data_IF_892356695914
#
_entry.id   IF_892356695914
#
_cell.length_a   1.000
_cell.length_b   1.000
_cell.length_c   1.000
_cell.angle_alpha   90.00
_cell.angle_beta   90.00
_cell.angle_gamma   90.00
#
_symmetry.space_group_name_H-M   'P 1'
#
loop_
_entity.id
_entity.type
_entity.pdbx_description
1 polymer ?
#
# COMPACT_ATOMS: atom_id res chain seq x y z
N UNK A 1 -28.29 33.04 19.67
CA UNK A 1 -29.23 32.91 18.35
C UNK A 1 -28.36 32.30 17.34
N UNK A 2 -29.03 30.60 16.85
CA UNK A 2 -28.17 29.94 16.15
C UNK A 2 -27.29 29.60 15.08
N UNK A 3 -25.95 30.41 15.30
CA UNK A 3 -25.21 30.20 13.72
C UNK A 3 -25.73 28.73 12.89
N UNK A 4 -26.27 28.65 12.21
CA UNK A 4 -26.74 27.33 11.45
C UNK A 4 -25.65 27.47 10.47
N UNK A 5 -24.49 26.69 10.45
CA UNK A 5 -23.61 26.30 10.10
C UNK A 5 -24.29 25.56 8.76
N UNK A 6 -24.43 26.07 7.90
CA UNK A 6 -24.83 25.04 6.83
C UNK A 6 -23.62 24.15 6.47
N UNK A 7 -23.80 23.03 6.99
CA UNK A 7 -22.65 21.91 6.91
C UNK A 7 -23.31 21.33 5.78
N UNK A 8 -22.13 21.47 4.68
CA UNK A 8 -21.92 20.56 3.71
C UNK A 8 -21.79 19.52 4.34
N UNK A 9 -23.47 18.23 4.21
CA UNK A 9 -22.97 17.12 4.28
C UNK A 9 -22.47 15.66 3.29
N UNK A 10 -21.37 15.75 3.13
CA UNK A 10 -21.16 14.72 2.33
C UNK A 10 -21.75 13.99 2.47
N UNK A 11 -21.45 13.37 0.94
CA UNK A 11 -22.86 11.82 0.85
C UNK A 11 -21.78 10.74 1.18
N UNK A 12 -22.44 9.92 0.94
CA UNK A 12 -21.15 8.52 1.57
C UNK A 12 -20.49 8.39 0.19
N UNK A 13 -21.11 8.88 -0.88
CA UNK A 13 -20.11 8.29 -2.37
C UNK A 13 -18.88 9.10 -2.51
N UNK A 14 -19.47 10.63 -1.85
CA UNK A 14 -18.16 11.16 -1.42
C UNK A 14 -17.23 11.49 -0.65
N UNK A 15 -17.95 10.75 -0.12
CA UNK A 15 -16.86 10.38 1.16
C UNK A 15 -15.92 9.20 1.18
N UNK A 16 -16.36 7.72 0.44
CA UNK A 16 -15.84 6.88 0.55
C UNK A 16 -15.86 6.38 -1.21
N UNK A 17 -16.22 6.98 -2.34
CA UNK A 17 -16.28 6.66 -3.50
C UNK A 17 -14.92 6.19 -4.63
N UNK A 18 -13.91 6.82 -3.47
CA UNK A 18 -12.18 6.48 -3.83
C UNK A 18 -11.69 5.50 -3.32
N UNK A 19 -12.33 4.81 -2.36
CA UNK A 19 -11.99 3.52 -1.33
C UNK A 19 -12.56 2.14 -1.96
N UNK A 20 -11.80 1.09 -1.83
CA UNK A 20 -12.31 -0.47 -1.83
C UNK A 20 -13.20 -0.73 -1.34
N UNK A 21 -14.21 0.15 -0.63
CA UNK A 21 -15.33 0.07 0.04
C UNK A 21 -16.23 -0.64 -0.49
N UNK A 22 -17.33 -1.19 -0.78
CA UNK A 22 -18.02 -1.69 -1.57
C UNK A 22 -19.52 -0.85 -0.90
N UNK A 23 -20.07 0.14 -2.14
CA UNK A 23 -20.87 0.93 -1.81
C UNK A 23 -22.08 0.20 -1.04
N UNK A 24 -22.34 -0.85 -1.05
CA UNK A 24 -23.55 -1.79 0.35
C UNK A 24 -22.78 -1.58 1.18
N UNK A 25 -21.90 -1.09 1.59
CA UNK A 25 -21.23 -1.31 3.30
C UNK A 25 -20.96 0.34 3.60
N UNK A 26 -21.47 1.15 2.82
CA UNK A 26 -21.49 2.85 3.49
C UNK A 26 -22.36 3.09 4.00
N UNK A 27 -23.44 2.52 4.00
CA UNK A 27 -24.67 2.76 5.25
C UNK A 27 -24.18 2.54 6.97
N UNK A 28 -22.74 2.08 6.75
CA UNK A 28 -22.51 1.28 8.09
C UNK A 28 -21.50 2.94 8.67
N UNK A 29 -21.24 3.93 7.99
CA UNK A 29 -20.73 4.99 8.73
C UNK A 29 -22.19 6.36 8.66
N UNK A 30 -21.67 7.00 9.63
CA UNK A 30 -22.68 8.33 9.74
C UNK A 30 -21.63 9.48 9.33
N UNK A 31 -22.02 10.03 7.81
CA UNK A 31 -21.84 11.01 7.74
C UNK A 31 -21.54 12.36 8.57
N UNK A 32 -22.14 12.49 9.42
CA UNK A 32 -22.59 14.03 10.19
C UNK A 32 -21.60 13.57 11.31
N UNK A 33 -21.20 12.79 11.60
CA UNK A 33 -19.87 12.26 12.74
C UNK A 33 -18.82 11.88 11.88
N UNK A 34 -18.56 11.84 10.35
CA UNK A 34 -17.12 12.33 9.87
C UNK A 34 -16.12 12.90 10.07
N UNK A 35 -16.10 13.82 10.52
CA UNK A 35 -14.93 14.57 11.35
C UNK A 35 -14.65 14.84 12.91
N UNK A 36 -16.38 14.25 13.74
CA UNK A 36 -15.78 13.77 15.02
C UNK A 36 -14.65 13.42 15.58
N UNK A 37 -13.84 13.48 16.31
CA UNK A 37 -12.78 13.02 17.22
C UNK A 37 -13.31 11.66 18.03
N UNK A 38 -12.28 10.71 17.94
CA UNK A 38 -12.95 9.66 19.45
C UNK A 38 -11.72 10.09 20.33
N UNK A 39 -12.24 10.80 21.48
CA UNK A 39 -11.41 9.99 22.65
C UNK A 39 -11.11 8.78 23.14
N UNK A 40 -9.87 8.76 22.92
CA UNK A 40 -9.24 6.84 23.25
C UNK A 40 -7.90 7.66 24.45
N UNK A 41 -8.13 6.16 25.70
CA UNK A 41 -8.92 4.83 24.94
C UNK A 41 -10.37 5.27 25.65
N UNK A 42 -11.22 3.85 24.88
CA UNK A 42 -12.75 4.25 24.92
C UNK A 42 -12.81 2.75 24.65
N UNK A 43 -13.52 2.26 25.88
CA UNK A 43 -13.49 0.90 25.49
C UNK A 43 -15.43 0.44 25.50
N UNK A 44 -15.73 1.81 25.64
CA UNK A 44 -17.34 1.84 25.64
C UNK A 44 -17.89 2.68 23.73
N UNK A 45 -16.87 2.81 23.48
CA UNK A 45 -17.23 3.57 21.93
C UNK A 45 -18.04 3.09 21.11
N UNK A 46 -19.07 3.74 20.64
CA UNK A 46 -19.80 3.48 19.72
C UNK A 46 -19.51 2.48 17.80
N UNK A 47 -20.27 1.72 17.91
CA UNK A 47 -19.71 0.84 16.84
C UNK A 47 -19.47 1.69 15.33
N UNK A 48 -20.57 2.05 15.60
CA UNK A 48 -20.79 3.42 14.11
C UNK A 48 -19.82 4.86 13.81
N UNK A 49 -19.63 5.20 15.43
CA UNK A 49 -18.19 6.08 15.80
C UNK A 49 -17.14 5.55 14.97
N UNK A 50 -16.33 4.49 16.04
CA UNK A 50 -15.27 4.00 15.58
C UNK A 50 -15.61 3.19 14.13
N UNK A 51 -16.81 2.65 13.81
CA UNK A 51 -16.23 2.57 12.32
C UNK A 51 -15.70 3.68 11.09
N UNK A 52 -16.82 5.02 11.67
CA UNK A 52 -16.77 5.91 10.79
C UNK A 52 -15.58 6.71 10.63
N UNK A 53 -14.45 6.40 11.86
CA UNK A 53 -13.44 7.14 12.07
C UNK A 53 -12.48 6.44 10.87
N UNK A 54 -12.64 5.11 11.48
CA UNK A 54 -11.41 4.26 10.47
C UNK A 54 -12.06 4.50 8.89
N UNK A 55 -12.99 4.54 8.90
CA UNK A 55 -13.69 5.13 7.23
C UNK A 55 -13.27 6.45 6.84
N UNK A 56 -13.09 7.23 7.57
CA UNK A 56 -11.96 8.32 7.39
C UNK A 56 -10.89 8.26 6.98
N UNK A 57 -10.30 7.74 8.00
CA UNK A 57 -8.18 7.32 7.68
C UNK A 57 -8.22 6.32 6.42
N UNK A 58 -9.32 5.21 6.29
CA UNK A 58 -9.50 4.72 4.55
C UNK A 58 -9.10 5.39 3.71
N UNK A 59 -9.74 6.62 3.85
CA UNK A 59 -10.44 7.38 2.54
C UNK A 59 -8.85 8.81 2.87
N UNK A 60 -8.89 8.75 3.99
CA UNK A 60 -7.35 9.98 3.78
C UNK A 60 -6.08 9.25 3.35
N UNK A 61 -6.15 7.98 3.44
CA UNK A 61 -4.70 7.40 2.71
C UNK A 61 -4.85 6.66 1.32
N UNK A 62 -5.97 6.68 1.09
CA UNK A 62 -6.58 6.14 -0.78
C UNK A 62 -6.13 7.66 -1.06
N UNK A 63 -6.38 8.43 -0.86
CA UNK A 63 -6.46 9.83 -1.48
C UNK A 63 -4.78 10.28 -1.81
N UNK A 64 -4.09 10.04 -0.79
CA UNK A 64 -3.08 10.73 0.07
C UNK A 64 -2.13 9.87 -0.69
N UNK A 65 -0.71 10.80 -1.03
CA UNK A 65 0.25 10.17 -1.98
C UNK A 65 1.20 9.32 -0.86
N UNK A 66 1.22 9.12 0.44
CA UNK A 66 1.78 8.74 1.69
C UNK A 66 1.95 7.14 1.68
N UNK A 67 2.41 6.79 1.77
CA UNK A 67 3.47 5.81 2.20
C UNK A 67 4.60 5.32 2.89
N UNK A 68 4.40 4.12 2.98
CA UNK A 68 5.67 3.55 3.86
C UNK A 68 5.81 3.92 5.10
N UNK A 69 6.79 4.23 5.46
CA UNK A 69 7.20 4.84 6.86
C UNK A 69 6.54 6.10 7.55
N UNK A 70 6.00 7.14 6.12
CA UNK A 70 5.82 8.40 6.70
C UNK A 70 4.17 7.63 6.79
N UNK A 71 3.44 6.92 6.02
CA UNK A 71 2.07 6.58 6.10
C UNK A 71 1.87 5.71 7.76
N UNK A 72 2.88 5.03 7.92
CA UNK A 72 3.10 4.29 9.31
C UNK A 72 3.53 5.45 10.53
N UNK A 73 3.86 6.77 10.15
CA UNK A 73 3.88 7.39 10.91
C UNK A 73 2.24 8.52 11.36
N UNK A 74 1.61 8.41 10.04
CA UNK A 74 0.41 8.63 10.48
C UNK A 74 -0.78 8.05 11.31
N UNK A 75 0.18 6.73 10.38
CA UNK A 75 -0.82 6.27 11.89
C UNK A 75 -1.04 5.77 12.61
N UNK A 76 0.11 5.81 13.26
CA UNK A 76 0.32 6.11 14.66
C UNK A 76 0.16 7.16 15.39
N UNK A 77 -0.70 8.60 14.56
CA UNK A 77 -0.97 9.84 15.19
C UNK A 77 -2.30 9.40 15.14
N UNK A 78 -2.91 9.02 14.16
CA UNK A 78 -4.20 9.42 13.73
C UNK A 78 -4.93 8.16 15.03
N UNK A 79 -4.32 7.40 15.18
CA UNK A 79 -4.79 6.08 16.27
C UNK A 79 -4.19 6.14 17.50
N UNK A 80 -3.58 7.15 18.17
CA UNK A 80 -3.03 7.30 18.94
C UNK A 80 -3.66 7.23 19.94
N UNK A 81 -3.61 6.29 21.17
CA UNK A 81 -4.12 5.81 22.66
C UNK A 81 -5.27 4.72 21.99
N UNK A 82 -5.92 4.11 21.37
CA UNK A 82 -6.47 3.22 20.19
C UNK A 82 -6.19 1.61 21.14
N UNK A 83 -7.12 1.45 21.63
CA UNK A 83 -6.85 -0.29 22.11
C UNK A 83 -7.61 -1.22 21.06
N UNK A 84 -7.07 -2.10 21.69
CA UNK A 84 -7.42 -3.56 20.42
C UNK A 84 -9.49 -3.54 20.57
N UNK A 85 -10.02 -3.06 21.88
CA UNK A 85 -11.54 -3.22 21.80
C UNK A 85 -11.85 -1.98 21.19
N UNK A 86 -11.79 -0.82 20.91
CA UNK A 86 -11.90 0.29 20.29
C UNK A 86 -11.66 -0.31 19.06
N UNK A 87 -10.68 -0.87 18.04
CA UNK A 87 -10.51 -1.27 16.55
C UNK A 87 -11.99 -2.48 16.53
N UNK A 88 -12.02 -3.45 17.83
CA UNK A 88 -12.81 -4.58 17.92
C UNK A 88 -14.59 -3.85 17.64
N UNK A 89 -14.64 -2.93 17.83
CA UNK A 89 -16.33 -1.94 17.92
C UNK A 89 -16.37 -1.75 16.34
N UNK A 90 -15.40 -1.45 15.80
CA UNK A 90 -15.67 -0.62 14.44
C UNK A 90 -16.37 -2.38 13.89
N UNK A 91 -16.98 -1.68 12.65
CA UNK A 91 -17.11 -3.15 11.30
C UNK A 91 -16.26 -3.98 10.86
N UNK A 92 -16.29 -4.81 10.87
CA UNK A 92 -14.99 -5.58 10.38
C UNK A 92 -14.72 -5.47 9.13
N UNK A 93 -15.43 -5.31 8.42
CA UNK A 93 -15.13 -4.86 6.93
C UNK A 93 -13.95 -3.41 6.96
N UNK A 94 -14.18 -2.45 7.57
CA UNK A 94 -13.30 -1.00 8.06
C UNK A 94 -12.18 -1.52 8.28
N UNK A 95 -12.08 -2.27 9.11
CA UNK A 95 -10.64 -2.92 9.93
C UNK A 95 -9.82 -3.77 9.11
N UNK A 96 -10.21 -4.23 8.43
CA UNK A 96 -9.94 -5.42 7.55
C UNK A 96 -9.56 -4.81 6.02
N UNK A 97 -10.02 -3.36 5.48
CA UNK A 97 -9.59 -2.68 4.57
C UNK A 97 -8.63 -1.90 5.28
N UNK A 98 -8.74 -0.87 6.43
CA UNK A 98 -7.66 -0.54 7.01
C UNK A 98 -6.24 -1.24 6.54
N UNK A 99 -6.37 -2.41 7.39
CA UNK A 99 -5.22 -3.35 7.41
C UNK A 99 -4.64 -3.62 5.86
N UNK A 100 -5.41 -3.70 5.14
CA UNK A 100 -5.64 -3.80 3.70
C UNK A 100 -4.59 -2.59 3.29
N UNK A 101 -5.54 -1.38 3.51
CA UNK A 101 -5.01 -0.10 2.66
C UNK A 101 -3.10 0.05 2.97
N UNK A 102 -3.10 0.31 4.18
CA UNK A 102 -1.47 0.65 4.88
C UNK A 102 -1.03 -0.98 4.29
N UNK A 103 -1.07 -2.25 4.24
CA UNK A 103 0.04 -3.26 3.22
C UNK A 103 0.15 -3.05 1.95
N UNK A 104 -1.11 -2.36 0.97
CA UNK A 104 -1.35 -2.49 0.14
C UNK A 104 0.14 -0.58 -0.55
N UNK A 105 0.27 0.25 0.68
CA UNK A 105 0.68 1.06 1.18
C UNK A 105 2.05 1.61 1.26
N UNK A 106 2.31 -0.43 1.51
CA UNK A 106 4.05 -0.58 1.75
C UNK A 106 4.15 -0.69 3.37
N UNK A 107 3.09 -0.82 4.29
CA UNK A 107 3.36 -0.76 5.75
C UNK A 107 3.24 -2.16 6.20
N UNK A 108 4.42 -2.83 7.01
CA UNK A 108 3.81 -4.45 7.34
C UNK A 108 3.13 -4.10 8.52
N UNK A 109 1.87 -5.26 8.12
CA UNK A 109 0.78 -4.93 9.57
C UNK A 109 1.23 -6.42 10.15
N UNK A 110 2.26 -7.63 9.86
CA UNK A 110 2.22 -8.83 10.64
C UNK A 110 2.18 -9.54 9.21
N UNK A 111 1.62 -11.15 10.05
CA UNK A 111 1.02 -12.09 9.00
C UNK A 111 -0.19 -11.70 8.19
N UNK A 112 -0.27 -12.14 6.96
CA UNK A 112 -1.64 -11.59 6.31
C UNK A 112 -2.94 -12.08 6.66
N UNK A 113 -3.05 -13.54 7.61
CA UNK A 113 -4.30 -14.16 8.15
C UNK A 113 -4.29 -13.48 9.62
N UNK A 114 -3.29 -12.90 10.41
CA UNK A 114 -3.61 -12.21 11.53
C UNK A 114 -4.95 -11.17 11.83
N UNK A 115 -5.75 -11.56 12.77
CA UNK A 115 -6.80 -10.70 13.25
C UNK A 115 -6.38 -9.58 12.77
N UNK A 116 -7.28 -8.42 12.10
CA UNK A 116 -6.73 -7.36 12.14
C UNK A 116 -6.58 -6.09 13.03
N UNK A 117 -7.62 -5.93 14.15
CA UNK A 117 -7.65 -5.34 15.54
C UNK A 117 -6.11 -5.52 15.41
N UNK A 118 -5.74 -7.09 16.14
CA UNK A 118 -4.60 -7.44 17.08
C UNK A 118 -3.52 -6.96 15.75
N UNK A 119 -3.19 -6.94 14.26
CA UNK A 119 -2.16 -6.70 13.58
C UNK A 119 -1.91 -4.96 13.86
N UNK A 120 -3.17 -4.54 13.87
CA UNK A 120 -3.30 -2.85 14.06
C UNK A 120 -2.87 -2.27 15.49
N UNK A 121 -3.10 -2.83 16.68
CA UNK A 121 -2.41 -2.19 18.00
C UNK A 121 -0.83 -2.90 17.87
N UNK A 122 -0.71 -4.13 17.61
CA UNK A 122 0.50 -5.00 17.62
C UNK A 122 1.79 -3.77 16.43
N UNK A 123 0.82 -2.74 15.85
CA UNK A 123 1.46 -1.91 15.25
C UNK A 123 1.84 -0.64 15.85
N UNK A 124 0.68 -0.03 16.45
CA UNK A 124 0.49 0.97 17.66
C UNK A 124 1.26 0.91 18.92
N UNK A 125 1.79 -0.35 19.41
CA UNK A 125 2.84 -0.87 20.20
C UNK A 125 4.11 -0.62 20.03
N UNK A 126 4.39 -0.44 18.44
CA UNK A 126 5.93 0.03 18.34
C UNK A 126 6.53 1.26 17.97
N UNK A 127 7.72 1.40 18.34
CA UNK A 127 8.32 2.63 18.27
C UNK A 127 8.80 2.84 16.29
N UNK A 128 9.29 1.51 15.96
CA UNK A 128 10.10 1.29 14.60
C UNK A 128 9.28 0.84 13.80
N UNK A 129 9.16 1.49 12.14
CA UNK A 129 8.90 1.04 11.20
C UNK A 129 9.27 -0.09 10.82
N UNK A 130 8.66 -1.47 10.23
CA UNK A 130 8.74 -2.89 10.03
C UNK A 130 9.27 -3.44 8.74
N UNK A 131 10.36 -3.75 8.20
CA UNK A 131 10.57 -4.33 7.21
C UNK A 131 9.40 -5.68 7.33
N UNK A 132 9.72 -5.75 5.47
CA UNK A 132 8.77 -6.49 5.33
C UNK A 132 9.30 -8.01 5.16
N UNK A 133 8.94 -8.85 5.53
CA UNK A 133 9.56 -10.36 5.43
C UNK A 133 10.01 -10.95 4.23
N UNK A 134 11.08 -11.17 3.34
CA UNK A 134 10.95 -11.81 2.36
C UNK A 134 10.11 -12.82 1.36
N UNK A 135 9.32 -13.66 2.08
CA UNK A 135 8.79 -14.58 1.81
C UNK A 135 7.15 -13.42 1.61
N UNK A 136 7.30 -13.05 2.33
CA UNK A 136 6.01 -11.98 2.47
C UNK A 136 5.56 -10.91 1.23
N UNK A 137 7.18 -10.61 1.46
CA UNK A 137 7.43 -9.01 0.15
C UNK A 137 7.48 -9.85 -1.32
N UNK A 138 7.56 -10.51 -1.53
CA UNK A 138 7.88 -11.12 -2.81
C UNK A 138 6.58 -11.40 -3.31
N UNK A 139 5.42 -12.02 -2.73
CA UNK A 139 4.15 -11.64 -3.37
C UNK A 139 3.29 -11.00 -2.84
N UNK A 140 3.52 -9.99 -2.31
CA UNK A 140 2.73 -8.98 -1.65
C UNK A 140 2.17 -7.68 -2.77
N UNK A 141 1.19 -7.36 -3.18
CA UNK A 141 1.00 -6.05 -4.46
C UNK A 141 0.71 -4.87 -3.70
N UNK A 142 1.93 -3.90 -4.03
CA UNK A 142 2.10 -2.91 -3.50
C UNK A 142 1.34 -1.83 -4.96
N UNK A 143 1.54 -0.18 -3.93
CA UNK A 143 0.88 0.87 -4.73
C UNK A 143 2.37 1.10 -5.79
N UNK A 144 2.27 1.28 -6.61
CA UNK A 144 3.68 2.13 -7.30
C UNK A 144 4.49 2.60 -6.83
N UNK A 145 4.08 4.15 -5.82
CA UNK A 145 3.99 4.69 -5.65
C UNK A 145 5.00 4.46 -4.26
N UNK A 146 4.94 3.52 -3.50
CA UNK A 146 5.60 3.50 -2.32
C UNK A 146 7.13 2.76 -2.55
N UNK A 147 8.26 3.03 -1.83
CA UNK A 147 9.23 2.27 -1.66
C UNK A 147 9.54 0.91 -1.66
N UNK A 148 8.37 0.46 -0.96
CA UNK A 148 8.49 -1.46 -1.21
C UNK A 148 7.94 -1.81 -2.79
N UNK A 149 7.22 -1.12 -3.65
CA UNK A 149 7.08 -1.09 -5.21
C UNK A 149 8.51 -1.17 -5.44
N UNK A 150 8.79 -0.17 -5.36
CA UNK A 150 10.16 0.40 -6.40
C UNK A 150 11.27 -0.57 -5.49
N UNK A 151 11.81 -1.07 -4.75
CA UNK A 151 12.51 -2.06 -4.19
C UNK A 151 12.18 -4.06 -5.10
N UNK A 152 10.49 -3.93 -5.10
CA UNK A 152 10.62 -5.20 -5.51
C UNK A 152 10.93 -5.47 -7.04
N UNK A 153 10.39 -4.39 -8.09
CA UNK A 153 10.86 -4.13 -9.22
C UNK A 153 12.38 -4.46 -10.02
N UNK A 154 12.86 -3.16 -8.64
CA UNK A 154 14.49 -3.94 -8.81
C UNK A 154 14.94 -4.81 -8.86
N UNK A 155 13.99 -6.07 -7.49
CA UNK A 155 14.91 -7.37 -7.63
C UNK A 155 14.50 -7.99 -8.82
N UNK A 156 12.77 -7.61 -8.96
CA UNK A 156 13.00 -8.57 -10.69
C UNK A 156 13.87 -8.47 -12.02
N UNK A 157 14.08 -7.03 -12.00
CA UNK A 157 14.67 -6.48 -13.40
C UNK A 157 15.83 -7.03 -12.82
N UNK A 158 16.51 -7.16 -11.14
CA UNK A 158 18.25 -7.74 -11.52
C UNK A 158 18.37 -9.41 -11.68
N UNK A 159 17.09 -10.31 -11.10
CA UNK A 159 17.32 -11.26 -11.31
C UNK A 159 16.98 -11.45 -12.99
N UNK A 160 16.13 -10.70 -13.92
CA UNK A 160 15.98 -10.99 -15.28
C UNK A 160 17.47 -10.60 -16.22
N UNK A 161 18.03 -9.56 -15.70
CA UNK A 161 19.55 -9.37 -16.20
C UNK A 161 20.60 -10.54 -15.77
N UNK A 162 20.36 -11.71 -14.95
CA UNK A 162 21.27 -12.50 -14.38
C UNK A 162 20.87 -13.89 -15.22
N UNK A 163 19.91 -14.09 -15.82
CA UNK A 163 19.18 -15.09 -16.59
C UNK A 163 19.31 -15.03 -17.95
N UNK A 164 19.84 -13.73 -18.49
CA UNK A 164 20.51 -14.21 -19.96
C UNK A 164 21.91 -15.06 -20.47
N UNK A 165 21.21 -16.61 -20.95
CA UNK A 165 22.08 -17.23 -21.11
C UNK A 165 23.44 -16.35 -21.94
N UNK A 166 24.72 -16.59 -21.09
CA UNK A 166 25.84 -16.74 -21.82
C UNK A 166 26.31 -17.57 -22.44
N UNK A 167 25.75 -18.20 -23.70
CA UNK A 167 26.17 -19.29 -24.05
C UNK A 167 27.30 -19.00 -25.61
N UNK A 168 28.01 -19.27 -25.88
CA UNK A 168 29.45 -19.13 -26.53
C UNK A 168 29.53 -18.99 -28.04
N UNK A 169 30.41 -18.50 -28.67
CA UNK A 169 31.94 -18.40 -28.49
C UNK A 169 32.15 -17.13 -29.32
N UNK A 170 33.71 -17.52 -28.91
CA UNK A 170 35.11 -16.25 -29.75
C UNK A 170 35.28 -17.26 -30.81
N UNK A 171 35.90 -16.50 -31.97
CA UNK A 171 36.30 -17.06 -33.36
C UNK A 171 37.33 -15.46 -32.86
N UNK A 172 38.34 -15.33 -33.11
CA UNK A 172 39.13 -14.35 -33.31
C UNK A 172 39.93 -14.63 -34.89
N UNK A 173 39.98 -13.91 -35.55
CA UNK A 173 41.28 -13.77 -36.66
C UNK A 173 41.06 -14.58 -37.95
N UNK A 174 41.76 -14.03 -39.34
CA UNK A 174 41.92 -12.98 -39.90
C UNK A 174 42.08 -12.67 -41.15
N UNK A 175 41.63 -11.69 -41.66
CA UNK A 175 42.69 -10.64 -42.92
C UNK A 175 43.22 -11.36 -43.90
N UNK A 176 42.91 -11.07 -45.54
CA UNK A 176 43.47 -11.15 -46.56
C UNK A 176 43.20 -11.79 -47.29
N UNK A 177 42.75 -11.86 -48.61
CA UNK A 177 42.92 -10.70 -49.81
C UNK A 177 42.50 -11.09 -50.94
N UNK A 178 42.03 -10.01 -51.49
CA UNK A 178 41.50 -10.19 -52.97
C UNK A 178 42.77 -9.62 -53.89
N UNK A 179 43.34 -10.09 -55.43
CA UNK A 179 43.09 -8.97 -55.79
C UNK A 179 42.31 -9.72 -57.44
N UNK A 180 42.55 -8.46 -58.32
CA UNK A 180 41.58 -8.29 -59.35
C UNK A 180 42.56 -8.83 -61.01
N UNK A 181 41.76 -9.45 -61.63
CA UNK A 181 41.81 -9.27 -63.27
C UNK A 181 42.92 -9.31 -63.96
N UNK A 182 43.39 -10.39 -64.83
CA UNK A 182 43.04 -10.12 -66.48
C UNK A 182 44.41 -9.89 -67.23
N UNK A 183 44.69 -10.80 -68.78
CA UNK A 183 45.09 -11.00 -69.46
C UNK A 183 47.00 -11.09 -69.98
N UNK A 184 47.25 -12.47 -70.70
CA UNK A 184 47.71 -12.29 -72.11
C UNK A 184 48.07 -13.68 -72.64
N UNK A 185 47.92 -13.93 -73.90
CA UNK A 185 47.95 -14.69 -75.03
C UNK A 185 49.45 -15.28 -75.05
N UNK A 186 49.00 -16.77 -76.10
CA UNK A 186 50.61 -17.57 -76.92
C UNK A 186 51.32 -18.54 -76.39
N UNK A 187 51.53 -20.00 -77.05
CA UNK A 187 51.40 -20.05 -78.07
C UNK A 187 50.45 -20.82 -79.25
#
# INVERSE_FOLDING_TARGET
MAAETDRYKFTREELLGSTNIAAREWQLIDPERWYNDIEAPDDEVDATAATTYIARAIADYTDRPTADEELFSEFCQDFQGWNEVMFRRAHAIYTKELKRILRFKGVYTGRLNMVPAEALVGMLNREDFLRWPDETFQDAVFDKRSAAYMLQQRIIDGRHATVRPTDAGPARRARNQAPVTVKKSSI
#
